data_IF_230538393340
#
_entry.id   IF_230538393340
#
_cell.length_a   1.000
_cell.length_b   1.000
_cell.length_c   1.000
_cell.angle_alpha   90.00
_cell.angle_beta   90.00
_cell.angle_gamma   90.00
#
_symmetry.space_group_name_H-M   'P 1'
#
loop_
_entity.id
_entity.type
_entity.pdbx_description
1 polymer ?
#
# COMPACT_ATOMS: atom_id res chain seq x y z
N UNK A 1 -0.66 0.07 -26.31
CA UNK A 1 -0.37 -1.21 -24.74
C UNK A 1 0.85 -0.11 -23.97
N UNK A 2 0.74 0.11 -22.87
CA UNK A 2 2.01 0.48 -21.94
C UNK A 2 2.58 -0.98 -21.49
N UNK A 3 3.85 -0.90 -21.80
CA UNK A 3 4.60 -2.47 -21.51
C UNK A 3 5.83 -1.41 -20.75
N UNK A 4 6.06 -1.85 -19.02
CA UNK A 4 7.27 -1.44 -18.45
C UNK A 4 8.44 -1.99 -18.87
N UNK A 5 9.04 -1.18 -19.00
CA UNK A 5 10.48 -1.23 -20.12
C UNK A 5 11.13 -2.47 -19.21
N UNK A 6 10.99 -2.37 -18.10
CA UNK A 6 11.99 -3.11 -17.10
C UNK A 6 11.15 -4.65 -16.66
N UNK A 7 10.62 -4.72 -17.17
CA UNK A 7 9.98 -6.08 -17.16
C UNK A 7 9.30 -5.93 -15.72
N UNK A 8 8.26 -4.81 -15.74
CA UNK A 8 6.98 -4.90 -14.80
C UNK A 8 8.05 -4.74 -13.57
N UNK A 9 9.13 -4.28 -12.64
CA UNK A 9 9.48 -3.68 -11.88
C UNK A 9 8.29 -2.86 -11.25
N UNK A 10 8.01 -4.11 -9.99
CA UNK A 10 7.19 -3.32 -8.85
C UNK A 10 8.17 -3.58 -7.46
N UNK A 11 8.09 -2.67 -6.82
CA UNK A 11 8.65 -2.19 -5.33
C UNK A 11 7.75 -3.13 -4.42
N UNK A 12 8.37 -3.41 -3.46
CA UNK A 12 7.95 -4.09 -2.54
C UNK A 12 7.51 -3.18 -1.36
N UNK A 13 6.39 -3.79 -0.58
CA UNK A 13 6.27 -3.06 0.38
C UNK A 13 6.49 -4.35 1.45
N UNK A 14 7.08 -3.89 2.33
CA UNK A 14 7.87 -4.89 3.23
C UNK A 14 7.00 -4.90 4.78
N UNK A 15 6.27 -5.44 5.04
CA UNK A 15 5.81 -5.77 6.86
C UNK A 15 6.34 -6.13 7.14
N UNK A 16 7.29 -5.19 8.00
CA UNK A 16 8.41 -5.55 8.88
C UNK A 16 7.35 -5.18 10.30
N UNK A 17 7.07 -3.80 10.21
CA UNK A 17 6.18 -3.44 11.86
C UNK A 17 5.05 -3.59 11.87
N UNK A 18 3.94 -3.46 12.60
CA UNK A 18 3.41 -3.18 12.50
C UNK A 18 2.21 -2.43 13.61
N UNK A 19 1.37 -1.60 13.34
CA UNK A 19 0.61 -1.10 11.78
C UNK A 19 1.72 -0.80 10.86
N UNK A 20 1.96 -1.15 10.02
CA UNK A 20 2.15 -0.91 8.85
C UNK A 20 1.85 0.73 8.05
N UNK A 21 2.26 1.65 8.26
CA UNK A 21 1.83 3.39 8.19
C UNK A 21 2.85 3.49 6.88
N UNK A 22 2.09 3.53 5.40
CA UNK A 22 2.48 4.23 4.24
C UNK A 22 1.98 5.33 3.57
N UNK A 23 2.98 6.47 3.57
CA UNK A 23 2.66 7.79 3.20
C UNK A 23 3.61 8.79 2.60
N UNK A 24 3.50 9.61 2.54
CA UNK A 24 5.18 10.46 1.77
C UNK A 24 5.28 11.17 2.94
N UNK A 25 4.88 11.48 4.38
CA UNK A 25 5.25 12.33 5.41
C UNK A 25 6.60 11.61 5.96
N UNK A 26 8.12 11.55 6.06
CA UNK A 26 8.78 11.21 6.80
C UNK A 26 8.49 11.30 8.25
N UNK A 27 9.33 10.62 9.16
CA UNK A 27 9.10 10.65 10.34
C UNK A 27 7.62 10.43 11.23
N UNK A 28 7.03 9.90 10.07
CA UNK A 28 5.47 9.22 10.38
C UNK A 28 4.85 7.83 9.82
N UNK A 29 5.74 7.54 8.64
CA UNK A 29 5.44 6.51 8.14
C UNK A 29 6.87 5.59 7.98
N UNK A 30 6.11 4.18 8.25
CA UNK A 30 7.19 3.27 7.67
C UNK A 30 7.98 2.76 6.71
N UNK A 31 7.20 2.78 5.42
CA UNK A 31 6.85 2.91 4.18
C UNK A 31 6.82 4.67 3.40
N UNK A 32 8.15 5.14 3.10
CA UNK A 32 8.01 7.02 2.99
C UNK A 32 8.34 6.40 1.65
N UNK A 33 7.03 7.01 0.51
CA UNK A 33 7.01 7.09 -0.34
C UNK A 33 7.06 8.83 -1.05
N UNK A 34 8.16 9.37 -1.62
CA UNK A 34 8.16 10.65 -1.81
C UNK A 34 7.46 10.79 -3.58
N UNK A 35 6.47 11.05 -3.34
CA UNK A 35 5.61 11.19 -4.82
C UNK A 35 4.23 12.22 -4.09
N UNK A 36 4.08 13.12 -4.84
CA UNK A 36 3.04 13.99 -4.41
C UNK A 36 1.47 13.62 -4.62
N UNK A 37 1.97 12.62 -5.45
CA UNK A 37 -0.21 12.02 -5.07
C UNK A 37 0.10 10.93 -4.38
N UNK A 38 0.77 11.20 -3.38
CA UNK A 38 0.71 10.14 -2.00
C UNK A 38 0.57 10.86 -1.12
N UNK A 39 -0.59 10.69 -0.29
CA UNK A 39 -0.62 11.47 0.65
C UNK A 39 0.30 11.28 2.12
N UNK A 40 -0.15 12.70 2.99
CA UNK A 40 1.14 12.19 3.94
C UNK A 40 0.75 10.68 4.66
N UNK A 41 -0.25 10.39 5.63
CA UNK A 41 -0.28 8.88 5.89
C UNK A 41 -1.67 8.73 4.67
N UNK A 42 -1.15 7.55 3.96
CA UNK A 42 -1.92 7.04 3.16
C UNK A 42 -2.64 5.99 3.26
N UNK A 43 -1.99 4.84 3.51
CA UNK A 43 -2.65 3.74 3.89
C UNK A 43 -2.05 3.54 5.25
N UNK A 44 -2.73 2.10 5.52
CA UNK A 44 -1.65 1.07 7.14
C UNK A 44 -2.04 -0.46 6.56
N UNK A 45 -1.43 -1.16 7.50
CA UNK A 45 -1.52 -2.51 7.41
C UNK A 45 -1.15 -2.58 8.85
N UNK A 46 -2.53 -3.80 8.84
CA UNK A 46 -2.71 -3.88 10.57
C UNK A 46 -2.48 -5.51 10.26
N UNK A 47 -2.66 -6.25 12.06
CA UNK A 47 -2.82 -7.91 11.95
C UNK A 47 -4.25 -7.80 12.90
N UNK A 48 -5.11 -8.82 12.54
CA UNK A 48 -5.72 -9.00 13.62
C UNK A 48 -6.04 -10.28 13.56
N UNK A 49 -5.85 -11.21 14.71
CA UNK A 49 -5.61 -12.81 14.62
C UNK A 49 -4.15 -12.52 13.66
N UNK A 50 -4.66 -14.17 12.74
CA UNK A 50 -3.43 -14.41 11.95
C UNK A 50 -3.94 -13.54 10.49
N UNK A 51 -4.60 -12.74 10.81
CA UNK A 51 -5.02 -12.22 9.07
C UNK A 51 -4.38 -10.47 9.14
N UNK A 52 -4.01 -10.52 7.77
CA UNK A 52 -3.08 -8.83 7.38
C UNK A 52 -4.39 -8.07 6.69
N UNK A 53 -4.61 -6.99 6.97
CA UNK A 53 -5.63 -6.36 6.26
C UNK A 53 -5.13 -4.36 5.98
N UNK A 54 -5.40 -3.87 4.96
CA UNK A 54 -5.00 -2.92 4.36
C UNK A 54 -6.27 -1.81 4.68
N UNK A 55 -5.75 -1.09 5.10
CA UNK A 55 -6.79 0.40 5.41
C UNK A 55 -6.13 1.70 4.80
N UNK A 56 -7.37 2.20 4.08
CA UNK A 56 -7.28 3.27 3.27
C UNK A 56 -7.41 4.49 4.73
N UNK A 57 -6.11 5.61 4.88
CA UNK A 57 -6.36 6.54 5.58
C UNK A 57 -6.87 7.31 4.51
N UNK A 58 -7.82 7.49 4.23
CA UNK A 58 -8.55 8.93 3.84
C UNK A 58 -7.91 9.53 2.57
N UNK A 59 -7.49 8.81 1.95
CA UNK A 59 -5.88 9.23 0.96
C UNK A 59 -6.82 10.00 -0.05
N UNK A 60 -6.03 10.63 -0.61
CA UNK A 60 -6.46 12.28 -1.97
C UNK A 60 -7.32 11.10 -3.10
N UNK A 61 -6.31 10.11 -3.19
CA UNK A 61 -5.94 9.63 -4.74
C UNK A 61 -6.36 8.31 -4.70
N UNK A 62 -6.35 7.46 -3.57
CA UNK A 62 -7.12 6.36 -3.17
C UNK A 62 -6.26 4.88 -3.19
N UNK A 63 -6.41 3.53 -2.42
CA UNK A 63 -5.66 2.63 -2.59
C UNK A 63 -6.33 1.83 -2.95
N UNK A 64 -5.88 0.37 -4.18
CA UNK A 64 -6.60 -0.14 -4.69
C UNK A 64 -5.82 -1.64 -4.25
N UNK A 65 -6.42 -3.52 -3.86
CA UNK A 65 -5.58 -4.06 -3.97
C UNK A 65 -6.56 -5.26 -4.97
N UNK A 66 -5.46 -5.41 -5.82
CA UNK A 66 -5.43 -6.69 -6.84
C UNK A 66 -6.75 -6.01 -7.82
N UNK A 67 -6.48 -4.48 -8.05
CA UNK A 67 -7.15 -4.28 -9.08
C UNK A 67 -8.71 -3.47 -8.69
N UNK A 68 -8.82 -3.94 -6.79
CA UNK A 68 -9.80 -3.29 -6.80
C UNK A 68 -9.61 -2.03 -5.96
N UNK A 69 -10.09 -0.77 -6.14
CA UNK A 69 -10.20 0.02 -4.99
C UNK A 69 -11.03 0.11 -3.87
N UNK A 70 -10.24 0.15 -2.80
CA UNK A 70 -10.79 -0.02 -1.19
C UNK A 70 -11.67 1.46 -0.59
N UNK A 71 -12.53 1.14 0.43
CA UNK A 71 -13.17 2.47 0.22
C UNK A 71 -12.25 3.04 1.19
N UNK A 72 -12.09 4.15 2.34
CA UNK A 72 -11.83 5.05 3.11
C UNK A 72 -12.12 4.19 4.48
N UNK A 73 -11.73 3.63 5.46
CA UNK A 73 -12.01 3.24 6.51
C UNK A 73 -12.08 1.72 6.94
N UNK A 74 -12.61 0.91 5.33
CA UNK A 74 -12.83 -0.05 5.18
C UNK A 74 -11.52 -1.05 5.05
N UNK A 75 -11.54 -2.21 5.75
CA UNK A 75 -10.08 -2.92 5.97
C UNK A 75 -10.48 -3.89 4.99
N UNK A 76 -9.70 -4.39 4.17
CA UNK A 76 -9.18 -5.14 3.14
C UNK A 76 -8.48 -6.21 3.45
N UNK A 77 -8.94 -7.79 3.25
CA UNK A 77 -7.49 -8.41 3.94
C UNK A 77 -6.62 -8.66 2.86
N UNK A 78 -6.01 -8.74 3.04
CA UNK A 78 -3.70 -9.31 2.28
C UNK A 78 -3.41 -10.13 2.70
N UNK A 79 -2.94 -10.80 1.23
CA UNK A 79 -1.92 -12.08 1.44
C UNK A 79 -0.43 -11.69 0.96
N UNK A 80 0.53 -12.36 1.20
CA UNK A 80 1.77 -12.08 0.49
C UNK A 80 1.29 -11.95 -0.80
N UNK A 81 2.20 -11.13 -1.35
CA UNK A 81 2.43 -11.27 -2.93
C UNK A 81 1.52 -10.59 -3.46
N UNK A 82 -0.12 -9.97 -3.03
CA UNK A 82 -0.72 -8.92 -3.61
C UNK A 82 -0.61 -7.96 -3.86
N UNK A 83 -1.15 -7.78 -5.26
CA UNK A 83 -0.70 -6.16 -5.79
C UNK A 83 -1.28 -4.87 -5.13
N UNK A 84 -0.80 -4.02 -5.10
CA UNK A 84 -0.93 -2.65 -4.48
C UNK A 84 -1.14 -1.61 -4.97
N UNK A 85 -1.72 -0.47 -5.01
CA UNK A 85 -1.69 0.38 -6.01
C UNK A 85 -2.13 1.65 -5.19
N UNK A 86 -0.71 2.13 -4.88
CA UNK A 86 -1.07 3.59 -3.70
C UNK A 86 -0.87 4.59 -5.00
N UNK A 87 -1.90 5.45 -4.50
CA UNK A 87 -2.45 6.45 -5.96
C UNK A 87 -2.31 5.68 -6.96
N UNK A 88 -1.33 5.52 -8.08
CA UNK A 88 -1.41 5.08 -9.23
C UNK A 88 -0.05 4.65 -9.15
N UNK A 89 0.58 4.36 -8.48
CA UNK A 89 2.04 3.57 -8.14
C UNK A 89 2.02 2.16 -7.55
N UNK A 90 2.45 1.17 -8.36
CA UNK A 90 2.09 -0.36 -8.01
C UNK A 90 3.10 -0.88 -7.04
N UNK A 91 2.53 -1.48 -6.51
CA UNK A 91 3.84 -2.12 -5.85
C UNK A 91 3.06 -3.53 -5.01
N UNK A 92 3.97 -4.04 -4.56
CA UNK A 92 3.53 -5.64 -4.11
C UNK A 92 3.93 -5.98 -2.91
N UNK A 93 3.14 -6.74 -2.08
CA UNK A 93 2.90 -6.44 -0.38
C UNK A 93 4.43 -7.91 -0.33
N UNK A 94 5.20 -7.25 0.47
CA UNK A 94 5.93 -8.55 1.24
C UNK A 94 5.02 -8.96 2.85
N UNK A 95 5.28 -10.32 3.11
CA UNK A 95 4.81 -10.61 4.07
C UNK A 95 5.67 -11.75 4.68
N UNK A 96 6.66 -11.26 6.00
CA UNK A 96 6.83 -12.69 6.03
C UNK A 96 7.08 -13.56 7.19
#
# INVERSE_FOLDING_TARGET
>A
QYQCPMGAFMENISVEKLPCVVGSMEGRCNKVIHNRLVSHIHMCIVKINDDFYIEDMNSTNGTSVNGRRIATNQRCVIKNGDDIYIAALPYKVEIT
#
